data_IF_971532527298
#
_entry.id   IF_971532527298
#
_cell.length_a   1.000
_cell.length_b   1.000
_cell.length_c   1.000
_cell.angle_alpha   90.00
_cell.angle_beta   90.00
_cell.angle_gamma   90.00
#
_symmetry.space_group_name_H-M   'P 1'
#
loop_
_entity.id
_entity.type
_entity.pdbx_description
1 polymer ?
#
# COMPACT_ATOMS: atom_id res chain seq x y z
N UNK A 1 26.14 -5.21 15.66
CA UNK A 1 25.02 -4.34 14.81
C UNK A 1 25.18 -3.76 13.21
N UNK A 2 26.35 -3.88 12.72
CA UNK A 2 26.57 -3.21 11.67
C UNK A 2 26.38 -4.63 10.34
N UNK A 3 25.89 -5.74 10.90
CA UNK A 3 26.12 -6.88 10.23
C UNK A 3 24.23 -6.90 9.66
N UNK A 4 23.27 -6.20 10.78
CA UNK A 4 21.83 -6.62 10.54
C UNK A 4 21.68 -5.36 9.74
N UNK A 5 22.18 -4.20 9.74
CA UNK A 5 21.95 -3.28 9.20
C UNK A 5 22.17 -3.54 7.57
N UNK A 6 23.18 -3.94 6.62
CA UNK A 6 23.70 -4.01 5.96
C UNK A 6 22.87 -5.60 5.65
N UNK A 7 22.34 -6.34 5.93
CA UNK A 7 21.50 -7.61 5.54
C UNK A 7 20.26 -6.81 5.52
N UNK A 8 19.62 -5.59 6.34
CA UNK A 8 18.17 -5.19 5.91
C UNK A 8 17.88 -4.16 4.39
N UNK A 9 19.37 -3.56 4.55
CA UNK A 9 19.71 -2.97 3.31
C UNK A 9 19.84 -3.67 1.94
N UNK A 10 20.30 -4.86 1.99
CA UNK A 10 20.20 -5.79 1.08
C UNK A 10 18.96 -6.58 0.80
N UNK A 11 18.12 -7.06 1.77
CA UNK A 11 16.83 -7.19 1.51
C UNK A 11 15.62 -6.13 0.90
N UNK A 12 15.97 -4.92 1.08
CA UNK A 12 14.96 -3.77 0.93
C UNK A 12 15.41 -3.52 -0.63
N UNK A 13 16.92 -3.80 -1.25
CA UNK A 13 17.54 -3.60 -2.27
C UNK A 13 16.98 -4.78 -3.54
N UNK A 14 16.81 -5.89 -3.01
CA UNK A 14 16.13 -7.29 -3.61
C UNK A 14 14.90 -6.65 -3.75
N UNK A 15 13.64 -6.53 -2.80
CA UNK A 15 12.40 -5.77 -2.95
C UNK A 15 12.22 -5.32 -3.87
N UNK A 16 12.46 -4.09 -3.72
CA UNK A 16 12.53 -2.97 -4.76
C UNK A 16 12.94 -2.90 -6.33
N UNK A 17 13.91 -3.83 -6.24
CA UNK A 17 14.29 -4.27 -7.85
C UNK A 17 13.29 -5.50 -8.03
N UNK A 18 12.58 -6.57 -7.42
CA UNK A 18 11.50 -6.88 -7.79
C UNK A 18 10.00 -6.17 -8.27
N UNK A 19 9.70 -5.29 -7.31
CA UNK A 19 8.63 -4.45 -7.63
C UNK A 19 8.14 -3.48 -8.98
N UNK A 20 10.18 -2.93 -9.28
CA UNK A 20 10.26 -2.24 -10.29
C UNK A 20 9.81 -3.12 -11.48
N UNK A 21 10.28 -4.44 -11.73
CA UNK A 21 10.41 -5.88 -12.85
C UNK A 21 9.38 -6.55 -12.68
N UNK A 22 8.19 -6.43 -11.90
CA UNK A 22 7.23 -7.09 -11.42
C UNK A 22 7.49 -8.76 -11.22
N UNK A 23 8.42 -9.63 -11.65
CA UNK A 23 9.55 -10.46 -11.64
C UNK A 23 10.66 -10.63 -11.98
N UNK A 24 11.56 -11.33 -11.32
CA UNK A 24 12.82 -11.77 -11.85
C UNK A 24 13.21 -13.39 -11.41
N UNK A 25 14.82 -13.60 -11.70
CA UNK A 25 15.08 -15.07 -11.41
C UNK A 25 16.60 -14.42 -10.19
N UNK A 26 17.00 -15.98 -9.66
CA UNK A 26 17.83 -15.40 -8.60
C UNK A 26 19.24 -15.06 -9.69
N UNK A 27 19.87 -15.55 -10.70
CA UNK A 27 20.45 -15.10 -11.22
C UNK A 27 20.61 -13.25 -12.06
N UNK A 28 19.35 -13.14 -12.23
CA UNK A 28 19.25 -11.74 -12.87
C UNK A 28 19.69 -10.70 -11.24
N UNK A 29 18.54 -11.00 -9.92
CA UNK A 29 19.60 -10.22 -8.96
C UNK A 29 20.52 -10.38 -8.58
N UNK A 30 21.19 -11.30 -8.84
CA UNK A 30 22.87 -11.33 -8.63
C UNK A 30 23.84 -10.35 -9.80
N UNK A 31 23.34 -10.63 -10.97
CA UNK A 31 24.04 -9.77 -12.32
C UNK A 31 23.40 -8.28 -11.60
N UNK A 32 22.36 -7.67 -11.57
CA UNK A 32 21.61 -6.36 -11.78
C UNK A 32 22.10 -5.64 -10.39
N UNK A 33 22.29 -6.20 -9.16
CA UNK A 33 22.21 -5.41 -7.91
C UNK A 33 23.59 -5.62 -7.39
N UNK A 34 24.84 -6.58 -8.49
CA UNK A 34 25.94 -6.77 -7.90
C UNK A 34 26.13 -7.42 -6.67
N UNK A 35 25.25 -8.57 -7.06
CA UNK A 35 25.05 -9.11 -5.58
C UNK A 35 26.01 -10.65 -5.59
N UNK A 36 26.28 -11.78 -4.50
CA UNK A 36 26.76 -12.87 -5.21
C UNK A 36 25.69 -13.80 -4.80
N UNK A 37 26.15 -14.59 -5.74
CA UNK A 37 24.65 -15.81 -5.66
C UNK A 37 24.35 -16.24 -4.28
N UNK A 38 25.62 -16.38 -3.43
CA UNK A 38 25.38 -17.13 -2.15
C UNK A 38 24.40 -15.97 -0.83
N UNK A 39 24.54 -14.72 -1.28
CA UNK A 39 23.85 -13.54 -0.82
C UNK A 39 22.51 -13.62 -1.17
N UNK A 40 21.97 -13.83 -2.61
CA UNK A 40 21.27 -13.47 -2.99
C UNK A 40 20.30 -14.86 -2.66
N UNK A 41 21.06 -16.27 -2.67
CA UNK A 41 19.99 -17.10 -2.06
C UNK A 41 19.43 -16.93 -0.65
N UNK A 42 20.46 -16.74 -0.10
CA UNK A 42 19.72 -16.42 1.33
C UNK A 42 19.37 -15.42 1.46
N UNK A 43 19.05 -14.20 1.12
CA UNK A 43 18.11 -12.98 0.94
C UNK A 43 16.71 -13.46 0.29
N UNK A 44 16.66 -14.36 -0.89
CA UNK A 44 15.63 -14.62 -1.40
C UNK A 44 14.43 -15.36 -0.55
N UNK A 45 15.89 -16.69 -0.10
CA UNK A 45 14.59 -17.77 0.34
C UNK A 45 14.64 -17.52 2.06
N UNK A 46 15.04 -16.44 3.31
CA UNK A 46 14.19 -15.74 3.45
C UNK A 46 12.90 -14.63 3.71
N UNK A 47 12.90 -14.26 2.01
CA UNK A 47 11.68 -13.35 1.85
C UNK A 47 10.41 -14.35 1.27
N UNK A 48 11.16 -15.54 0.70
CA UNK A 48 10.25 -16.65 0.61
C UNK A 48 9.41 -17.02 2.08
N UNK A 49 10.38 -17.69 2.99
CA UNK A 49 9.87 -17.90 4.04
C UNK A 49 8.92 -17.30 4.82
N UNK A 50 9.27 -16.06 4.49
CA UNK A 50 8.33 -15.04 5.85
C UNK A 50 6.77 -14.76 4.53
N UNK A 51 6.97 -15.11 3.58
CA UNK A 51 5.79 -15.14 2.38
C UNK A 51 5.65 -13.58 1.53
N UNK A 52 6.90 -12.97 1.86
CA UNK A 52 6.49 -11.40 0.94
C UNK A 52 7.10 -11.47 -0.60
N UNK A 53 7.81 -12.50 -0.61
CA UNK A 53 7.63 -12.86 -2.14
C UNK A 53 7.16 -14.92 -2.71
N UNK A 54 6.72 -14.35 -3.72
CA UNK A 54 6.50 -15.96 -4.02
C UNK A 54 7.05 -16.52 -5.38
N UNK A 55 7.22 -17.96 -5.44
CA UNK A 55 8.08 -18.50 -6.57
C UNK A 55 6.73 -18.78 -7.52
N UNK A 56 7.11 -17.69 -8.79
CA UNK A 56 6.14 -18.08 -9.92
C UNK A 56 6.47 -18.98 -10.99
N UNK A 57 6.18 -19.22 -11.80
CA UNK A 57 6.75 -20.87 -12.78
C UNK A 57 7.94 -20.06 -13.24
N UNK A 58 8.14 -21.08 -14.57
CA UNK A 58 9.24 -21.13 -15.30
C UNK A 58 9.35 -20.15 -16.33
N UNK A 59 10.95 -19.31 -16.25
CA UNK A 59 11.30 -18.91 -17.65
C UNK A 59 11.13 -19.46 -18.46
N UNK A 60 11.08 -19.62 -19.52
CA UNK A 60 11.00 -19.97 -21.24
C UNK A 60 12.78 -19.93 -21.56
N UNK A 61 13.15 -20.84 -21.58
CA UNK A 61 14.66 -21.47 -21.66
C UNK A 61 15.07 -21.54 -22.80
N UNK A 62 16.01 -20.94 -23.11
CA UNK A 62 16.94 -21.06 -24.64
C UNK A 62 17.68 -22.23 -24.81
N UNK A 63 17.69 -23.28 -23.42
CA UNK A 63 18.51 -24.54 -23.67
C UNK A 63 18.99 -24.25 -22.01
N UNK A 64 18.48 -24.80 -20.99
CA UNK A 64 19.01 -24.96 -19.71
C UNK A 64 18.17 -24.96 -19.21
N UNK A 65 18.59 -25.32 -17.36
CA UNK A 65 17.69 -25.12 -16.93
C UNK A 65 17.10 -24.23 -16.28
N UNK A 66 15.30 -24.54 -16.91
CA UNK A 66 14.73 -23.35 -16.36
C UNK A 66 14.61 -22.59 -14.80
N UNK A 67 15.44 -21.20 -15.05
CA UNK A 67 15.19 -20.68 -14.07
C UNK A 67 13.79 -20.21 -13.08
N UNK A 68 13.07 -20.65 -12.33
CA UNK A 68 11.89 -20.29 -10.97
C UNK A 68 11.97 -18.56 -11.04
N UNK A 69 10.98 -18.29 -11.57
CA UNK A 69 10.43 -16.62 -11.40
C UNK A 69 9.82 -16.46 -9.92
N UNK A 70 10.47 -15.07 -9.50
CA UNK A 70 10.10 -14.57 -8.50
C UNK A 70 9.36 -13.64 -8.20
N UNK A 71 8.53 -13.22 -7.45
CA UNK A 71 7.31 -11.99 -7.29
C UNK A 71 7.40 -11.58 -6.59
N UNK A 72 6.48 -10.53 -5.89
CA UNK A 72 5.86 -10.08 -5.01
C UNK A 72 4.62 -11.16 -4.50
N UNK A 73 4.59 -11.74 -3.69
CA UNK A 73 3.48 -11.88 -3.06
C UNK A 73 2.30 -10.56 -2.92
N UNK A 74 1.34 -10.60 -3.43
CA UNK A 74 0.16 -9.16 -4.08
C UNK A 74 -0.54 -9.46 -2.30
N UNK A 75 -0.73 -10.93 -2.12
CA UNK A 75 -1.76 -10.92 -0.67
C UNK A 75 -0.84 -10.78 0.20
N UNK A 76 0.13 -10.30 0.96
CA UNK A 76 0.91 -10.61 2.01
C UNK A 76 0.74 -9.17 2.63
N UNK A 77 0.36 -8.10 2.19
CA UNK A 77 -0.65 -6.78 2.53
C UNK A 77 -1.02 -5.79 1.77
N UNK A 78 -2.24 -5.07 2.46
CA UNK A 78 -3.14 -4.56 2.02
C UNK A 78 -2.80 -2.74 2.39
N UNK A 79 -3.77 -2.18 1.31
CA UNK A 79 -3.71 -0.59 2.26
C UNK A 79 -5.00 -0.54 1.89
N UNK A 80 -5.73 0.60 2.23
CA UNK A 80 -6.98 1.12 2.17
C UNK A 80 -6.89 2.63 1.50
N UNK A 81 -7.45 2.75 0.58
CA UNK A 81 -7.93 4.31 -0.16
C UNK A 81 -9.21 4.76 0.39
N UNK A 82 -9.07 5.85 1.03
CA UNK A 82 -10.86 7.09 0.96
C UNK A 82 -10.50 7.55 0.24
N UNK A 83 -11.30 8.23 -0.86
CA UNK A 83 -11.14 9.13 -1.13
C UNK A 83 -12.70 10.11 -0.58
N UNK A 84 -12.47 11.33 -0.32
CA UNK A 84 -13.12 12.47 0.22
C UNK A 84 -13.62 13.31 -0.43
N UNK A 85 -15.33 13.37 -1.27
CA UNK A 85 -16.04 14.62 -1.77
C UNK A 85 -16.81 14.79 -1.21
N UNK A 86 -17.03 16.61 -1.36
CA UNK A 86 -17.96 17.03 -1.20
C UNK A 86 -19.86 16.38 -0.98
N UNK A 87 -19.63 15.28 -1.55
CA UNK A 87 -20.93 14.31 -2.37
C UNK A 87 -20.79 12.99 -2.10
N UNK A 88 -19.75 12.29 -2.18
CA UNK A 88 -19.42 10.98 -2.11
C UNK A 88 -18.13 10.51 -1.27
N UNK A 89 -18.23 9.70 -0.95
CA UNK A 89 -16.34 8.88 -0.54
C UNK A 89 -16.58 7.52 -1.51
N UNK A 90 -15.44 7.23 -2.12
CA UNK A 90 -14.79 6.57 -2.64
C UNK A 90 -13.93 5.45 -1.87
N UNK A 91 -13.96 4.09 -1.59
CA UNK A 91 -13.14 3.13 -0.62
C UNK A 91 -12.81 2.29 -2.04
N UNK A 92 -11.40 1.56 -1.40
CA UNK A 92 -10.60 1.31 -2.64
C UNK A 92 -9.74 0.16 -1.62
N UNK A 93 -9.63 -1.24 -1.87
CA UNK A 93 -8.42 -2.17 -1.45
C UNK A 93 -7.57 -2.19 -2.33
N UNK A 94 -6.35 -2.00 -2.00
CA UNK A 94 -5.66 -2.15 -2.99
C UNK A 94 -3.97 -3.20 -2.13
N UNK A 95 -3.58 -4.13 -2.92
CA UNK A 95 -2.54 -5.60 -2.94
C UNK A 95 -1.39 -4.60 -2.56
N UNK A 96 -0.15 -5.91 -2.41
CA UNK A 96 1.21 -5.00 -2.35
C UNK A 96 1.66 -4.66 -3.86
N UNK A 97 1.34 -5.14 -4.80
CA UNK A 97 1.51 -4.77 -6.15
C UNK A 97 0.70 -3.30 -6.63
N UNK A 98 -0.04 -2.79 -5.55
CA UNK A 98 -0.88 -1.94 -6.40
C UNK A 98 -2.54 -2.23 -7.68
N UNK A 99 -2.64 -3.33 -7.18
CA UNK A 99 -4.12 -4.01 -8.14
C UNK A 99 -4.48 -3.87 -6.95
N UNK A 100 -6.11 -3.28 -8.04
CA UNK A 100 -7.58 -3.12 -7.04
C UNK A 100 -7.79 -4.25 -6.98
N UNK A 101 -8.23 -4.52 -5.26
CA UNK A 101 -8.98 -6.28 -5.37
C UNK A 101 -10.40 -5.47 -4.96
N UNK A 102 -10.66 -4.74 -4.23
CA UNK A 102 -12.13 -4.17 -4.10
C UNK A 102 -11.95 -2.37 -4.18
N UNK A 103 -12.69 -2.24 -4.70
CA UNK A 103 -13.92 -0.48 -5.31
C UNK A 103 -15.37 -0.56 -4.62
N UNK A 104 -15.68 0.67 -4.26
CA UNK A 104 -16.92 1.20 -4.11
C UNK A 104 -17.07 2.78 -4.01
N UNK A 105 -18.02 3.12 -4.33
CA UNK A 105 -18.60 4.59 -4.57
C UNK A 105 -20.04 4.74 -3.88
N UNK A 106 -20.38 5.66 -2.90
CA UNK A 106 -21.41 5.23 -1.90
C UNK A 106 -21.68 7.07 -2.39
N UNK A 107 -22.78 7.62 -1.99
CA UNK A 107 -22.90 9.11 -1.77
C UNK A 107 -23.06 9.02 -0.44
N UNK A 108 -22.03 10.02 0.12
CA UNK A 108 -22.49 10.51 1.22
C UNK A 108 -21.82 12.24 1.19
N UNK A 109 -22.38 13.31 1.64
CA UNK A 109 -22.27 14.04 1.76
C UNK A 109 -21.50 14.64 2.88
N UNK A 110 -20.09 15.61 2.42
CA UNK A 110 -19.32 15.92 3.67
C UNK A 110 -19.59 16.51 4.88
N UNK A 111 -19.66 16.72 5.87
CA UNK A 111 -20.04 17.26 6.99
C UNK A 111 -18.69 17.40 7.97
N UNK A 112 -18.47 18.15 9.20
CA UNK A 112 -17.83 18.56 9.99
C UNK A 112 -18.07 17.77 11.21
N UNK A 113 -19.28 17.59 11.21
CA UNK A 113 -20.44 16.67 12.44
C UNK A 113 -19.52 15.30 12.59
N UNK A 114 -19.99 14.75 14.10
CA UNK A 114 -19.69 13.66 14.47
C UNK A 114 -20.24 12.72 13.98
N UNK A 115 -21.66 12.66 13.37
CA UNK A 115 -22.49 11.95 13.00
C UNK A 115 -22.02 11.51 11.44
N UNK A 116 -21.00 12.52 10.54
CA UNK A 116 -20.58 11.87 9.68
C UNK A 116 -19.38 11.28 9.67
N UNK A 117 -18.53 11.12 10.50
CA UNK A 117 -17.91 10.83 10.97
C UNK A 117 -17.62 9.03 11.35
N UNK A 118 -19.01 8.63 12.06
CA UNK A 118 -19.71 7.57 12.63
C UNK A 118 -20.04 7.06 11.39
N UNK A 119 -20.84 7.34 10.48
CA UNK A 119 -21.14 6.56 9.10
C UNK A 119 -19.93 6.55 8.48
N UNK A 120 -18.68 7.82 8.40
CA UNK A 120 -18.00 6.80 7.57
C UNK A 120 -17.09 5.55 7.63
N UNK A 121 -16.89 5.42 9.41
CA UNK A 121 -16.16 4.08 9.58
C UNK A 121 -17.09 3.42 9.46
N UNK A 122 -19.15 3.20 9.74
CA UNK A 122 -19.84 2.05 9.33
C UNK A 122 -19.72 1.43 8.16
N UNK A 123 -19.46 2.49 7.16
CA UNK A 123 -19.38 2.61 5.84
C UNK A 123 -17.99 1.67 5.45
N UNK A 124 -17.05 1.88 5.79
CA UNK A 124 -15.63 1.41 6.25
C UNK A 124 -15.74 -0.28 6.40
N UNK A 125 -16.19 -0.52 7.75
CA UNK A 125 -16.66 -1.59 7.72
C UNK A 125 -17.89 -2.55 7.17
N UNK A 126 -18.60 -2.24 6.18
CA UNK A 126 -19.48 -2.63 5.61
C UNK A 126 -18.21 -3.03 4.53
N UNK A 127 -17.65 -2.33 3.78
CA UNK A 127 -16.85 -2.28 2.72
C UNK A 127 -16.03 -3.11 2.71
N UNK A 128 -14.92 -3.60 4.07
CA UNK A 128 -14.15 -4.61 4.58
C UNK A 128 -14.89 -5.74 5.26
N UNK A 129 -16.02 -5.91 5.26
CA UNK A 129 -16.92 -7.02 5.40
C UNK A 129 -16.87 -8.36 5.06
N UNK A 130 -16.22 -8.61 3.78
CA UNK A 130 -16.59 -9.54 3.04
C UNK A 130 -14.89 -9.84 2.89
N UNK A 131 -13.87 -9.13 3.40
CA UNK A 131 -12.13 -8.64 3.42
C UNK A 131 -12.09 -10.37 4.06
N UNK A 132 -11.11 -10.77 3.37
CA UNK A 132 -10.46 -11.95 4.45
C UNK A 132 -8.79 -11.20 4.71
N UNK A 133 -8.59 -11.56 5.67
CA UNK A 133 -7.01 -11.25 6.33
C UNK A 133 -7.15 -9.95 6.61
N UNK A 134 -8.21 -9.18 7.11
CA UNK A 134 -7.91 -7.84 7.17
C UNK A 134 -7.21 -6.96 8.20
N UNK A 135 -6.43 -8.26 9.28
CA UNK A 135 -5.18 -8.56 9.74
C UNK A 135 -3.99 -7.57 8.87
N UNK A 136 -4.10 -8.03 7.83
CA UNK A 136 -2.86 -7.46 6.83
C UNK A 136 -3.19 -5.95 6.23
N UNK A 137 -3.80 -5.50 6.68
CA UNK A 137 -4.25 -4.08 6.05
C UNK A 137 -2.88 -3.29 7.31
N UNK A 138 -2.24 -2.76 6.54
CA UNK A 138 -1.41 -1.66 6.81
C UNK A 138 -1.77 -0.37 7.52
N UNK A 139 -3.27 -0.02 6.89
CA UNK A 139 -3.01 1.60 7.25
C UNK A 139 -3.90 2.42 6.43
N UNK A 140 -4.43 3.26 6.18
CA UNK A 140 -5.63 4.20 5.31
C UNK A 140 -4.95 5.31 5.06
N UNK A 141 -5.13 5.21 3.41
CA UNK A 141 -4.53 6.65 3.04
C UNK A 141 -5.95 7.47 2.82
N UNK A 142 -6.18 8.41 2.93
CA UNK A 142 -6.89 9.52 3.20
C UNK A 142 -6.85 10.50 1.88
N UNK A 143 -7.58 10.85 0.64
CA UNK A 143 -7.47 11.94 -0.19
C UNK A 143 -9.04 12.92 0.24
N UNK A 144 -8.57 13.96 -0.04
CA UNK A 144 -9.47 14.94 0.62
C UNK A 144 -8.93 16.08 -0.97
N UNK A 145 -10.49 16.80 -1.39
CA UNK A 145 -9.91 18.19 -2.42
C UNK A 145 -9.36 19.39 -1.27
N UNK A 146 -8.31 19.60 -2.17
CA UNK A 146 -7.52 21.17 -1.34
C UNK A 146 -6.48 21.19 -0.84
N UNK A 147 -5.83 22.07 -0.66
CA UNK A 147 -4.16 22.01 0.00
C UNK A 147 -4.46 21.56 1.25
N UNK A 148 -3.30 20.44 1.72
CA UNK A 148 -3.28 20.26 2.91
C UNK A 148 -1.46 20.23 3.27
N UNK A 149 -1.97 20.30 4.66
CA UNK A 149 0.16 20.95 5.11
C UNK A 149 0.42 19.48 5.14
N UNK A 150 2.17 19.52 4.79
CA UNK A 150 2.06 18.40 4.90
C UNK A 150 2.66 17.77 6.37
N UNK A 151 2.59 16.28 6.79
CA UNK A 151 2.84 16.34 8.07
C UNK A 151 2.14 16.35 9.12
N UNK A 152 1.30 17.38 9.48
CA UNK A 152 0.23 18.27 9.81
C UNK A 152 -1.26 17.64 10.12
N UNK A 153 -1.96 17.29 8.68
CA UNK A 153 -2.84 16.79 8.99
C UNK A 153 -4.21 18.12 8.68
N UNK A 154 -3.74 19.61 8.25
CA UNK A 154 -4.30 20.44 8.31
C UNK A 154 -4.60 20.39 7.02
N UNK A 155 -5.90 20.49 6.54
CA UNK A 155 -6.29 21.02 5.34
C UNK A 155 -6.38 22.69 5.29
N UNK A 156 -5.17 23.53 4.87
CA UNK A 156 -5.24 25.03 4.09
C UNK A 156 -6.33 25.22 3.93
N UNK A 157 -6.96 24.93 2.43
CA UNK A 157 -7.76 25.51 2.20
C UNK A 157 -8.74 24.63 1.34
N UNK A 158 -10.34 24.30 1.07
CA UNK A 158 -10.67 23.32 0.19
C UNK A 158 -12.18 24.09 -0.30
N UNK A 159 -11.96 24.60 -1.33
CA UNK A 159 -13.29 25.35 -2.03
C UNK A 159 -14.43 23.80 -2.33
N UNK A 160 -13.98 22.68 -2.62
CA UNK A 160 -14.89 21.96 -2.33
C UNK A 160 -15.30 21.55 -1.39
N UNK A 161 -14.96 21.78 -0.47
CA UNK A 161 -15.56 20.87 0.92
C UNK A 161 -16.08 22.41 2.08
N UNK A 162 -15.62 23.46 1.24
CA UNK A 162 -15.67 25.02 2.60
C UNK A 162 -15.36 25.30 3.42
N UNK A 163 -13.36 24.51 3.29
CA UNK A 163 -13.28 24.49 4.71
C UNK A 163 -11.98 25.14 4.44
N UNK A 164 -11.44 26.07 5.71
CA UNK A 164 -10.14 26.76 5.93
C UNK A 164 -9.48 26.69 6.94
N UNK A 165 -8.13 26.13 7.12
CA UNK A 165 -7.08 25.81 8.39
C UNK A 165 -8.09 24.49 9.09
N UNK A 166 -8.70 23.57 8.53
CA UNK A 166 -9.63 22.62 9.25
C UNK A 166 -8.68 21.44 9.44
N UNK A 167 -8.51 21.08 10.71
CA UNK A 167 -7.68 19.75 11.18
C UNK A 167 -8.26 18.32 11.01
N UNK A 168 -7.75 17.29 10.08
CA UNK A 168 -8.25 16.47 9.76
C UNK A 168 -8.27 15.35 10.89
N UNK A 169 -7.32 15.55 12.38
CA UNK A 169 -7.39 14.96 13.19
C UNK A 169 -8.87 14.17 13.91
N UNK A 170 -10.05 14.74 13.32
CA UNK A 170 -11.12 13.43 13.26
C UNK A 170 -11.05 12.23 13.06
N UNK A 171 -10.52 12.97 11.47
CA UNK A 171 -10.50 11.28 10.60
C UNK A 171 -9.72 10.64 10.56
N UNK A 172 -8.59 11.01 11.44
CA UNK A 172 -7.14 9.88 12.15
C UNK A 172 -7.76 9.40 12.96
N UNK A 173 -8.81 9.80 13.72
CA UNK A 173 -8.96 8.82 15.31
C UNK A 173 -10.36 8.54 14.73
N UNK A 174 -10.88 8.64 13.81
CA UNK A 174 -12.19 7.55 13.71
C UNK A 174 -11.33 5.95 13.28
N UNK A 175 -10.58 5.94 12.75
CA UNK A 175 -9.97 4.44 12.37
C UNK A 175 -9.09 3.59 13.40
N UNK A 176 -9.10 2.41 13.12
CA UNK A 176 -7.86 2.26 14.42
C UNK A 176 -7.04 1.79 13.70
N UNK A 177 -6.77 1.73 12.31
CA UNK A 177 -5.23 1.76 11.65
C UNK A 177 -4.77 3.14 11.33
N UNK A 178 -3.73 3.17 11.15
CA UNK A 178 -2.79 4.72 10.88
C UNK A 178 -3.39 4.92 9.64
N UNK A 179 -3.56 6.18 9.96
CA UNK A 179 -3.99 7.46 8.80
C UNK A 179 -2.71 8.26 7.91
N UNK A 180 -2.85 8.28 6.80
CA UNK A 180 -1.98 9.21 6.14
C UNK A 180 -2.67 9.95 4.97
N UNK A 181 -2.91 11.35 4.68
CA UNK A 181 -3.44 12.22 4.15
C UNK A 181 -2.73 12.83 2.63
N UNK A 182 -3.33 12.94 1.93
CA UNK A 182 -2.95 13.56 0.22
C UNK A 182 -4.23 14.22 -0.24
N UNK A 183 -3.78 15.62 -0.78
CA UNK A 183 -4.11 15.72 -1.61
C UNK A 183 -5.00 15.14 -2.71
N UNK A 184 -6.20 15.30 -3.66
CA UNK A 184 -6.86 14.60 -4.62
C UNK A 184 -6.15 14.82 -5.61
N UNK A 185 -5.39 16.07 -5.88
CA UNK A 185 -4.36 15.63 -7.50
C UNK A 185 -3.00 14.83 -7.26
N UNK A 186 -2.62 14.82 -5.65
CA UNK A 186 -1.46 14.12 -5.32
C UNK A 186 -1.76 12.33 -5.29
N UNK A 187 -3.11 12.57 -5.41
CA UNK A 187 -3.55 10.54 -5.02
C UNK A 187 -4.13 9.96 -6.49
N UNK A 188 -4.07 10.95 -7.39
CA UNK A 188 -4.10 10.24 -8.91
C UNK A 188 -3.23 9.76 -9.99
#
# INVERSE_FOLDING_TARGET
MVGTEKKNSTKFQIINYIINHKATSKVELSRNLNLSMPTVLSNVNELLASGIVVEMGEYESTGGRKAKMISINPAYRYAVGIRITAKHVGFVLVNLKSEIEKYERIRLEFSTETSYYSRLREELHHFLADVENQDRILGIGISVPGIIKPGDGILIKSHALQLENYSLGFLEQTFSLPVYFVNDANAA
#
